data_IF_373692547557
#
_entry.id   IF_373692547557
#
_cell.length_a   1.000
_cell.length_b   1.000
_cell.length_c   1.000
_cell.angle_alpha   90.00
_cell.angle_beta   90.00
_cell.angle_gamma   90.00
#
_symmetry.space_group_name_H-M   'P 1'
#
loop_
_entity.id
_entity.type
_entity.pdbx_description
1 polymer ?
#
# COMPACT_ATOMS: atom_id res chain seq x y z
N UNK A 1 5.49 -34.19 -22.27
CA UNK A 1 3.67 -33.67 -21.73
C UNK A 1 3.60 -32.73 -20.77
N UNK A 2 3.38 -31.52 -21.09
CA UNK A 2 3.57 -29.82 -20.31
C UNK A 2 2.42 -30.07 -19.22
N UNK A 3 3.10 -31.09 -17.82
CA UNK A 3 1.68 -30.68 -16.63
C UNK A 3 1.05 -29.72 -16.42
N UNK A 4 0.81 -29.15 -16.75
CA UNK A 4 -0.08 -27.06 -16.57
C UNK A 4 -0.05 -26.78 -14.94
N UNK A 5 0.91 -26.00 -14.47
CA UNK A 5 0.48 -25.15 -13.89
C UNK A 5 -0.73 -25.25 -13.29
N UNK A 6 -1.38 -25.88 -12.01
CA UNK A 6 -2.70 -25.28 -11.63
C UNK A 6 -2.34 -23.88 -10.67
N UNK A 7 -2.34 -22.39 -11.81
CA UNK A 7 -2.39 -21.37 -11.10
C UNK A 7 -4.07 -21.25 -10.07
N UNK A 8 -3.46 -22.11 -8.65
CA UNK A 8 -4.47 -21.86 -8.16
C UNK A 8 -4.46 -19.81 -7.84
N UNK A 9 -5.32 -19.42 -8.39
CA UNK A 9 -5.93 -17.85 -8.81
C UNK A 9 -6.62 -17.56 -7.15
N UNK A 10 -5.51 -17.50 -6.59
CA UNK A 10 -5.21 -17.08 -5.35
C UNK A 10 -5.54 -15.53 -5.54
N UNK A 11 -6.58 -15.20 -5.35
CA UNK A 11 -7.18 -13.55 -5.85
C UNK A 11 -6.16 -12.54 -4.92
N UNK A 12 -5.27 -12.14 -5.52
CA UNK A 12 -4.15 -11.12 -5.08
C UNK A 12 -4.68 -9.87 -5.67
N UNK A 13 -4.22 -9.14 -4.52
CA UNK A 13 -4.07 -7.54 -5.04
C UNK A 13 -2.37 -7.33 -5.58
N UNK A 14 -2.11 -6.25 -6.12
CA UNK A 14 -0.62 -6.02 -6.18
C UNK A 14 -0.72 -5.02 -5.29
N UNK A 15 0.51 -4.59 -4.70
CA UNK A 15 0.78 -3.65 -4.28
C UNK A 15 1.35 -2.46 -5.37
N UNK A 16 0.35 -1.01 -5.51
CA UNK A 16 1.01 -0.21 -6.22
C UNK A 16 2.82 0.28 -6.17
N UNK A 17 3.04 0.23 -4.76
CA UNK A 17 4.16 0.84 -4.30
C UNK A 17 5.42 -0.21 -4.02
N UNK A 18 5.43 -0.97 -3.77
CA UNK A 18 6.46 -2.27 -3.57
C UNK A 18 6.19 -3.36 -4.82
N UNK A 19 5.44 -3.49 -5.61
CA UNK A 19 5.20 -4.63 -6.71
C UNK A 19 4.92 -5.85 -6.09
N UNK A 20 4.71 -6.28 -4.41
CA UNK A 20 4.67 -7.21 -3.76
C UNK A 20 2.88 -7.67 -3.67
N UNK A 21 2.77 -9.18 -3.95
CA UNK A 21 1.58 -9.33 -3.54
C UNK A 21 0.61 -9.47 -2.22
N UNK A 22 -0.28 -9.04 -2.26
CA UNK A 22 -1.24 -9.15 -1.47
C UNK A 22 -2.33 -10.30 -1.25
N UNK A 23 -2.09 -11.00 -0.16
CA UNK A 23 -3.19 -12.33 0.06
C UNK A 23 -4.15 -12.55 0.42
N UNK A 24 -5.40 -13.08 0.22
CA UNK A 24 -6.78 -12.98 0.69
C UNK A 24 -6.47 -13.52 1.99
N UNK A 25 -6.76 -12.05 3.07
CA UNK A 25 -6.61 -12.35 4.35
C UNK A 25 -5.97 -11.44 5.06
N UNK A 26 -5.28 -10.84 3.87
CA UNK A 26 -4.39 -9.15 4.59
C UNK A 26 -5.34 -7.90 4.46
N UNK A 27 -4.70 -7.47 5.15
CA UNK A 27 -5.31 -5.94 5.02
C UNK A 27 -4.74 -5.34 3.83
N UNK A 28 -5.58 -4.30 2.94
CA UNK A 28 -5.64 -3.48 1.96
C UNK A 28 -6.05 -2.17 1.98
N UNK A 29 -5.37 -1.57 1.14
CA UNK A 29 -6.03 0.08 1.08
C UNK A 29 -6.01 0.29 -0.41
N UNK A 30 -7.17 0.67 -0.49
CA UNK A 30 -7.65 1.03 -2.15
C UNK A 30 -8.14 2.48 -1.96
N UNK A 31 -7.38 3.23 -3.08
CA UNK A 31 -8.00 4.79 -3.08
C UNK A 31 -7.75 5.25 -4.59
N UNK A 32 -8.69 5.67 -5.42
CA UNK A 32 -8.19 6.01 -6.88
C UNK A 32 -6.87 4.82 -7.76
N UNK A 33 -7.86 3.79 -7.91
CA UNK A 33 -6.88 2.94 -8.29
C UNK A 33 -5.84 2.50 -8.06
N UNK A 34 -4.92 2.96 -6.49
CA UNK A 34 -3.88 2.36 -5.90
C UNK A 34 -4.66 1.46 -5.08
N UNK A 35 -3.56 0.20 -5.30
CA UNK A 35 -3.66 -0.29 -4.17
C UNK A 35 -2.08 -0.17 -3.17
N UNK A 36 -2.60 -0.93 -2.05
CA UNK A 36 -1.54 -0.27 -0.58
C UNK A 36 -1.67 -1.83 -0.13
N UNK A 37 -0.02 -2.16 0.67
CA UNK A 37 -0.06 -3.21 1.74
C UNK A 37 0.00 -2.65 2.74
N UNK A 38 0.16 -2.88 3.77
CA UNK A 38 0.06 -2.83 5.66
C UNK A 38 1.31 -2.04 5.72
N UNK A 39 2.48 -2.45 4.63
CA UNK A 39 3.98 -1.79 5.38
C UNK A 39 4.09 -0.75 4.44
N UNK A 40 2.92 -0.67 3.25
CA UNK A 40 3.35 0.77 2.61
C UNK A 40 2.20 2.02 2.66
N UNK A 41 1.16 0.87 3.91
CA UNK A 41 0.14 2.33 3.90
C UNK A 41 1.00 3.36 4.68
N UNK A 42 1.41 3.03 5.48
CA UNK A 42 1.81 4.80 6.54
C UNK A 42 2.41 5.81 5.24
N UNK A 43 3.20 5.24 4.80
CA UNK A 43 3.81 6.18 3.47
C UNK A 43 2.76 6.69 2.73
N UNK A 44 1.88 6.15 2.08
CA UNK A 44 0.85 6.55 1.80
C UNK A 44 -0.32 7.12 2.32
N UNK A 45 -0.20 7.04 3.47
CA UNK A 45 -1.21 7.86 3.97
C UNK A 45 -0.80 9.45 4.61
N UNK A 46 0.48 9.02 4.57
CA UNK A 46 1.18 10.70 4.94
C UNK A 46 1.04 11.18 3.61
N UNK A 47 1.51 10.96 2.39
CA UNK A 47 1.27 11.68 0.97
C UNK A 47 0.34 11.77 0.98
N UNK A 48 -0.85 11.30 0.97
CA UNK A 48 -2.80 11.41 1.09
C UNK A 48 -3.09 12.50 1.93
N UNK A 49 -2.87 12.83 3.14
CA UNK A 49 -2.77 13.47 4.49
C UNK A 49 -1.69 14.78 3.97
N UNK A 50 -1.09 15.02 3.28
CA UNK A 50 0.18 16.21 3.39
C UNK A 50 -0.34 17.54 3.32
N UNK A 51 -1.46 17.61 2.60
CA UNK A 51 -1.96 18.96 2.39
C UNK A 51 -2.74 19.61 3.79
N UNK A 52 -2.86 18.24 4.39
CA UNK A 52 -2.93 19.07 5.95
C UNK A 52 -2.48 18.46 7.28
N UNK A 53 -0.88 18.35 6.49
CA UNK A 53 0.24 18.55 7.41
C UNK A 53 0.48 19.51 7.87
N UNK A 54 0.57 19.93 9.65
CA UNK A 54 0.68 21.43 10.45
C UNK A 54 1.33 20.94 11.32
N UNK A 55 2.70 21.77 11.27
CA UNK A 55 3.70 21.52 12.50
C UNK A 55 2.85 22.68 13.62
N UNK A 56 2.99 22.05 14.60
CA UNK A 56 3.04 22.66 15.92
C UNK A 56 3.44 23.24 16.40
N UNK A 57 3.57 24.59 16.77
CA UNK A 57 4.73 25.58 17.51
C UNK A 57 5.68 26.26 16.48
N UNK A 58 6.51 26.99 16.96
CA UNK A 58 7.66 26.84 15.61
C UNK A 58 8.73 25.72 16.63
N UNK A 59 9.59 25.65 15.36
CA UNK A 59 10.62 24.87 15.53
C UNK A 59 11.70 25.94 15.52
N UNK A 60 11.95 26.44 16.73
CA UNK A 60 12.97 27.14 17.59
C UNK A 60 13.97 27.10 16.78
N UNK A 61 14.79 27.69 15.86
CA UNK A 61 15.93 27.01 15.02
C UNK A 61 17.15 28.56 16.30
N UNK A 62 17.41 27.67 16.98
CA UNK A 62 18.52 28.24 18.03
C UNK A 62 20.14 28.26 17.37
#
# INVERSE_FOLDING_TARGET
MYAGKRHHDSVHAVCSLCAQDIYAGETLWYRNGVTVCADCFPRFAREALRSFEYILGEASTL
#
